data_IF_850772804983
#
_entry.id   IF_850772804983
#
_cell.length_a   1.000
_cell.length_b   1.000
_cell.length_c   1.000
_cell.angle_alpha   90.00
_cell.angle_beta   90.00
_cell.angle_gamma   90.00
#
_symmetry.space_group_name_H-M   'P 1'
#
loop_
_entity.id
_entity.type
_entity.pdbx_description
1 polymer ?
#
# COMPACT_ATOMS: atom_id res chain seq x y z
N UNK A 1 -5.44 -28.48 -17.54
CA UNK A 1 -6.13 -28.05 -17.08
C UNK A 1 -5.67 -27.52 -15.56
N UNK A 2 -5.69 -26.18 -15.34
CA UNK A 2 -6.33 -24.95 -16.04
C UNK A 2 -5.44 -23.69 -15.09
N UNK A 3 -4.31 -23.48 -15.41
CA UNK A 3 -3.49 -22.22 -15.26
C UNK A 3 -3.63 -21.27 -14.88
N UNK A 4 -5.45 -20.73 -15.58
CA UNK A 4 -6.31 -20.22 -15.44
C UNK A 4 -7.19 -20.33 -14.04
N UNK A 5 -7.48 -21.71 -14.11
CA UNK A 5 -7.73 -21.68 -12.85
C UNK A 5 -7.36 -21.67 -11.23
N UNK A 6 -6.16 -22.29 -11.07
CA UNK A 6 -4.93 -21.26 -10.24
C UNK A 6 -4.88 -20.36 -10.00
N UNK A 7 -4.85 -19.24 -11.12
CA UNK A 7 -4.62 -18.03 -11.29
C UNK A 7 -6.15 -17.46 -10.86
N UNK A 8 -7.65 -17.84 -11.27
CA UNK A 8 -8.63 -17.32 -10.39
C UNK A 8 -8.56 -17.26 -9.09
N UNK A 9 -8.10 -19.33 -8.84
CA UNK A 9 -8.43 -19.46 -7.42
C UNK A 9 -7.48 -18.35 -6.31
N UNK A 10 -6.21 -17.90 -7.14
CA UNK A 10 -5.45 -17.11 -5.93
C UNK A 10 -5.59 -15.48 -6.27
N UNK A 11 -6.66 -15.22 -6.79
CA UNK A 11 -6.71 -14.01 -6.84
C UNK A 11 -7.40 -13.27 -5.76
N UNK A 12 -8.15 -13.91 -4.82
CA UNK A 12 -8.57 -13.04 -3.56
C UNK A 12 -7.11 -13.13 -2.68
N UNK A 13 -6.19 -13.85 -2.97
CA UNK A 13 -4.87 -13.26 -1.88
C UNK A 13 -4.27 -12.47 -2.18
N UNK A 14 -3.98 -12.19 -3.90
CA UNK A 14 -3.83 -11.32 -4.67
C UNK A 14 -3.79 -10.07 -3.91
N UNK A 15 -5.66 -10.02 -4.07
CA UNK A 15 -6.35 -9.06 -3.52
C UNK A 15 -6.18 -8.38 -2.33
N UNK A 16 -5.83 -9.46 -1.38
CA UNK A 16 -5.67 -8.79 0.30
C UNK A 16 -3.91 -8.89 0.21
N UNK A 17 -3.17 -8.75 -0.42
CA UNK A 17 -1.97 -8.26 -0.69
C UNK A 17 -1.87 -7.38 -0.87
N UNK A 18 -2.83 -6.67 -1.69
CA UNK A 18 -2.88 -5.72 -2.60
C UNK A 18 -3.80 -4.46 -1.87
N UNK A 19 -4.47 -4.61 -1.02
CA UNK A 19 -5.12 -4.12 0.22
C UNK A 19 -4.32 -3.60 1.20
N UNK A 20 -3.47 -4.76 2.03
CA UNK A 20 -2.26 -4.29 2.71
C UNK A 20 -1.41 -3.07 2.49
N UNK A 21 -0.50 -4.06 1.48
CA UNK A 21 0.28 -2.58 0.74
C UNK A 21 -0.73 -1.28 0.28
N UNK A 22 -1.79 -1.16 -0.19
CA UNK A 22 -2.25 0.06 -0.46
C UNK A 22 -2.05 1.01 0.77
N UNK A 23 -2.35 0.77 2.00
CA UNK A 23 -2.00 1.31 2.83
C UNK A 23 -0.24 2.27 2.99
N UNK A 24 0.58 1.20 2.73
CA UNK A 24 2.05 1.65 2.27
C UNK A 24 1.70 1.97 1.28
N UNK A 25 1.35 2.09 0.08
CA UNK A 25 1.37 2.50 -1.06
C UNK A 25 1.28 4.41 -0.77
N UNK A 26 -0.14 4.65 -0.09
CA UNK A 26 -0.46 6.04 0.43
C UNK A 26 0.70 6.58 0.94
N UNK A 27 1.27 6.15 1.64
CA UNK A 27 2.80 6.70 2.47
C UNK A 27 3.99 6.96 1.64
N UNK A 28 4.16 6.68 0.70
CA UNK A 28 4.84 6.13 -0.42
C UNK A 28 4.42 7.50 -1.14
N UNK A 29 3.00 7.34 -1.52
CA UNK A 29 2.19 8.45 -2.32
C UNK A 29 2.56 10.06 -2.04
N UNK A 30 2.65 10.05 -0.16
CA UNK A 30 2.49 11.39 0.47
C UNK A 30 4.37 11.86 -0.11
N UNK A 31 5.48 10.90 0.33
CA UNK A 31 7.04 11.35 0.51
C UNK A 31 6.96 11.85 -1.40
N UNK A 32 6.93 10.36 -2.04
CA UNK A 32 6.94 11.22 -3.55
C UNK A 32 6.69 11.90 -4.41
N UNK A 33 4.70 11.48 -4.70
CA UNK A 33 4.13 12.24 -5.42
C UNK A 33 3.87 13.57 -5.14
N UNK A 34 3.91 13.98 -3.46
CA UNK A 34 3.52 15.61 -2.98
C UNK A 34 4.71 16.19 -2.62
N UNK A 35 4.90 15.50 -1.44
CA UNK A 35 6.62 15.98 -1.41
C UNK A 35 7.61 16.58 -1.87
N UNK A 36 7.55 15.62 -3.19
CA UNK A 36 8.94 15.17 -4.16
C UNK A 36 10.14 14.83 -3.08
N UNK A 37 9.90 14.29 -2.20
CA UNK A 37 11.12 13.44 -1.22
C UNK A 37 11.15 11.42 -1.69
N UNK A 38 12.18 11.20 -2.28
CA UNK A 38 12.62 9.86 -2.21
C UNK A 38 12.96 9.04 -1.19
N UNK A 39 11.95 8.69 0.02
CA UNK A 39 11.84 8.55 1.25
C UNK A 39 12.20 6.96 1.24
N UNK A 40 13.35 6.31 1.16
CA UNK A 40 13.77 5.63 1.00
C UNK A 40 13.54 5.16 2.78
N UNK A 41 13.41 5.33 3.57
CA UNK A 41 12.90 5.12 4.93
C UNK A 41 11.86 3.98 5.04
N UNK A 42 10.78 3.91 4.03
CA UNK A 42 10.01 3.22 3.68
C UNK A 42 10.50 1.55 3.83
N UNK A 43 11.23 1.23 3.39
CA UNK A 43 11.70 -0.22 3.56
C UNK A 43 12.29 -0.60 5.22
N UNK A 44 12.60 0.82 5.74
CA UNK A 44 12.77 0.26 7.22
C UNK A 44 12.02 0.28 7.89
N UNK A 45 10.94 1.14 7.60
CA UNK A 45 9.82 1.42 9.07
C UNK A 45 8.92 0.57 9.03
N UNK A 46 8.77 -0.02 7.63
CA UNK A 46 8.12 -0.94 6.96
C UNK A 46 7.90 -2.80 7.96
N UNK A 47 9.06 -2.91 8.26
CA UNK A 47 9.68 -4.17 8.72
C UNK A 47 9.59 -3.75 10.38
N UNK A 48 10.01 -2.61 10.42
CA UNK A 48 9.90 -2.13 11.81
C UNK A 48 8.28 -1.83 12.61
N UNK A 49 7.49 -1.90 11.74
CA UNK A 49 6.47 -1.75 11.94
C UNK A 49 5.82 -3.65 12.58
N UNK A 50 6.23 -4.63 11.70
CA UNK A 50 6.12 -5.97 12.09
C UNK A 50 6.58 -6.25 13.10
N UNK A 51 8.19 -5.39 13.48
CA UNK A 51 8.84 -5.96 14.45
C UNK A 51 8.23 -5.51 15.92
N UNK A 52 7.66 -4.45 15.79
CA UNK A 52 7.19 -3.84 17.17
C UNK A 52 5.67 -4.31 17.28
N UNK A 53 5.23 -4.58 16.42
CA UNK A 53 3.64 -5.23 16.31
C UNK A 53 3.74 -6.96 17.17
N UNK A 54 5.13 -7.24 16.78
CA UNK A 54 5.65 -8.90 17.28
C UNK A 54 5.65 -8.94 18.33
N UNK A 55 6.35 -7.68 19.33
CA UNK A 55 6.88 -6.95 20.36
C UNK A 55 6.51 -7.02 21.24
N UNK A 56 5.08 -6.43 20.53
CA UNK A 56 3.97 -6.06 22.14
C UNK A 56 3.39 -7.24 22.06
N UNK A 57 2.70 -8.13 20.59
CA UNK A 57 2.38 -9.59 21.08
C UNK A 57 2.90 -10.14 22.30
N UNK A 58 3.97 -10.35 22.31
CA UNK A 58 4.61 -10.97 23.71
C UNK A 58 4.19 -10.51 24.77
N UNK A 59 4.39 -9.08 24.60
CA UNK A 59 4.04 -8.42 26.54
C UNK A 59 2.28 -8.82 26.61
N UNK A 60 1.76 -8.73 25.38
CA UNK A 60 0.00 -8.06 25.37
C UNK A 60 -0.54 -9.28 24.55
N UNK A 61 -0.88 -10.64 24.43
CA UNK A 61 -1.13 -11.35 23.55
C UNK A 61 -2.43 -11.24 23.42
N UNK A 62 -3.25 -10.56 23.68
CA UNK A 62 -4.67 -10.57 23.68
C UNK A 62 -4.96 -9.07 22.67
N UNK A 63 -4.28 -8.48 22.76
CA UNK A 63 -4.17 -6.87 22.59
C UNK A 63 -4.04 -6.74 21.28
N UNK A 64 -4.32 -7.14 19.98
CA UNK A 64 -3.49 -6.59 18.70
C UNK A 64 -3.36 -5.20 18.39
N UNK A 65 -4.78 -4.44 18.94
CA UNK A 65 -4.92 -2.95 18.53
C UNK A 65 -3.90 -2.49 19.01
N UNK A 66 -3.77 -2.78 20.42
CA UNK A 66 -2.14 -2.10 21.14
C UNK A 66 -1.14 -2.43 20.11
N UNK A 67 -0.75 -3.35 19.77
CA UNK A 67 0.47 -4.20 18.97
C UNK A 67 0.36 -2.60 17.07
N UNK A 68 -0.65 -2.85 16.94
CA UNK A 68 -0.97 -1.72 15.73
C UNK A 68 -0.48 -0.49 15.84
N UNK A 69 -1.06 0.74 17.25
CA UNK A 69 -0.77 1.52 17.83
C UNK A 69 0.28 2.08 18.07
N UNK A 70 1.69 0.53 18.52
CA UNK A 70 2.49 0.94 18.72
C UNK A 70 3.85 0.64 17.34
N UNK A 71 3.44 -0.09 16.33
CA UNK A 71 3.81 -0.10 15.29
C UNK A 71 3.06 1.51 14.40
N UNK A 72 2.57 2.11 14.58
CA UNK A 72 1.94 3.29 13.79
C UNK A 72 3.01 4.60 14.37
N UNK A 73 3.64 4.01 16.21
CA UNK A 73 3.89 4.99 16.45
C UNK A 73 5.40 5.27 15.93
N UNK A 74 6.09 3.85 16.32
CA UNK A 74 7.37 3.40 15.68
C UNK A 74 7.70 3.95 14.00
N UNK A 75 6.68 3.77 13.62
CA UNK A 75 6.72 4.41 11.68
C UNK A 75 6.98 6.33 11.82
N UNK A 76 5.91 6.22 12.62
CA UNK A 76 6.11 8.16 13.00
C UNK A 76 7.27 8.75 13.33
N UNK A 77 8.42 7.52 14.50
CA UNK A 77 9.25 8.18 15.10
C UNK A 77 10.75 7.93 13.56
N UNK A 78 10.89 7.00 12.61
CA UNK A 78 11.24 6.97 11.83
C UNK A 78 11.48 7.61 10.95
N UNK A 79 10.16 7.97 10.25
CA UNK A 79 9.82 9.59 9.54
C UNK A 79 10.27 10.92 10.29
N UNK A 80 9.89 11.12 11.91
CA UNK A 80 10.65 11.77 12.34
C UNK A 80 12.50 11.95 12.26
N UNK A 81 13.14 11.29 12.66
CA UNK A 81 14.25 10.96 12.22
C UNK A 81 14.69 11.30 11.37
N UNK A 82 14.15 10.66 9.91
CA UNK A 82 14.57 10.98 8.58
C UNK A 82 14.60 12.51 8.26
N UNK A 83 12.97 12.96 8.93
CA UNK A 83 12.85 14.19 8.67
C UNK A 83 13.89 15.36 9.65
N UNK A 84 14.22 14.97 10.72
CA UNK A 84 15.35 15.78 11.22
C UNK A 84 16.78 15.71 11.14
N UNK A 85 17.25 14.50 10.26
CA UNK A 85 18.55 14.35 9.55
C UNK A 85 18.40 15.40 7.85
N UNK A 86 17.01 15.52 7.48
CA UNK A 86 17.19 16.62 5.77
C UNK A 86 16.92 17.93 6.62
N UNK A 87 15.95 18.48 7.48
CA UNK A 87 15.65 19.18 7.94
C UNK A 87 17.06 19.82 8.96
N UNK A 88 17.02 19.52 9.98
CA UNK A 88 18.00 20.17 10.99
C UNK A 88 19.45 19.84 10.40
N UNK A 89 20.11 18.93 9.78
CA UNK A 89 21.18 18.78 9.57
C UNK A 89 21.43 19.09 8.15
N UNK A 90 20.65 19.43 7.12
CA UNK A 90 20.88 20.01 5.86
C UNK A 90 21.31 19.00 4.88
N UNK A 91 21.61 17.37 5.54
CA UNK A 91 21.74 16.02 4.68
C UNK A 91 20.46 15.73 2.99
N UNK A 92 21.27 15.53 1.90
CA UNK A 92 20.07 15.74 0.75
C UNK A 92 19.07 14.18 1.42
N UNK A 93 17.72 14.73 0.77
CA UNK A 93 17.11 13.90 1.04
C UNK A 93 16.72 12.60 0.70
N UNK A 94 17.61 12.10 -0.41
CA UNK A 94 17.72 10.37 -0.59
C UNK A 94 18.96 10.04 0.67
N UNK A 95 19.99 10.76 0.59
CA UNK A 95 20.33 9.93 1.88
C UNK A 95 20.55 10.04 3.22
N UNK A 96 19.35 11.43 3.32
CA UNK A 96 18.37 11.07 4.69
C UNK A 96 17.73 9.76 5.10
N UNK A 97 17.04 9.54 3.79
CA UNK A 97 16.61 8.09 4.03
C UNK A 97 17.16 6.58 3.53
N UNK A 98 18.51 6.59 2.91
CA UNK A 98 19.20 5.69 3.28
C UNK A 98 19.91 5.28 4.54
N UNK A 99 20.12 6.57 5.57
CA UNK A 99 20.53 6.27 6.52
C UNK A 99 19.73 6.00 7.93
N UNK A 100 18.83 6.11 7.64
CA UNK A 100 17.44 5.91 8.72
C UNK A 100 16.94 4.21 8.24
N UNK A 101 16.83 3.52 6.93
CA UNK A 101 16.61 3.12 6.67
C UNK A 101 17.90 1.38 6.94
N UNK A 102 19.37 2.08 6.90
CA UNK A 102 20.23 1.08 7.18
C UNK A 102 20.44 1.14 8.74
N UNK A 103 19.90 2.36 9.34
CA UNK A 103 19.85 2.11 10.59
C UNK A 103 18.44 1.41 11.63
N UNK A 104 17.28 1.25 10.49
CA UNK A 104 16.10 0.64 11.24
C UNK A 104 16.37 -0.67 10.74
N UNK A 105 17.56 -1.41 9.39
CA UNK A 105 17.29 -2.22 9.42
C UNK A 105 18.79 -3.52 10.62
N UNK A 106 19.38 -2.72 11.65
CA UNK A 106 19.88 -3.55 12.74
C UNK A 106 19.20 -2.97 13.89
N UNK A 107 18.05 -1.80 14.07
CA UNK A 107 16.97 -1.66 15.18
C UNK A 107 16.22 -2.80 14.67
N UNK A 108 15.79 -3.28 14.05
CA UNK A 108 14.39 -4.14 13.85
C UNK A 108 14.86 -5.47 14.43
N UNK A 109 16.60 -5.52 13.68
CA UNK A 109 16.85 -6.94 14.33
C UNK A 109 17.17 -7.15 16.51
N UNK A 110 17.32 -5.89 16.82
CA UNK A 110 17.13 -5.72 18.29
C UNK A 110 15.91 -5.76 18.95
N UNK A 111 15.10 -5.40 18.24
CA UNK A 111 14.23 -5.40 19.12
C UNK A 111 13.26 -6.73 19.70
N UNK A 112 13.39 -7.38 19.09
CA UNK A 112 13.01 -8.90 19.28
C UNK A 112 14.63 -10.00 19.73
N UNK A 113 15.75 -9.28 19.30
CA UNK A 113 17.36 -10.01 19.40
C UNK A 113 17.36 -11.41 18.53
N UNK A 114 16.46 -11.17 17.20
CA UNK A 114 16.59 -12.35 16.22
C UNK A 114 15.96 -11.95 14.83
N UNK A 115 16.80 -11.77 14.12
CA UNK A 115 16.59 -11.92 12.18
C UNK A 115 15.16 -11.92 12.01
N UNK A 116 14.57 -13.08 12.58
CA UNK A 116 13.09 -13.44 11.92
C UNK A 116 12.11 -14.25 13.55
N UNK A 117 10.90 -13.70 13.07
CA UNK A 117 9.98 -14.33 14.61
C UNK A 117 8.78 -14.77 13.71
N UNK A 118 8.31 -15.79 13.80
CA UNK A 118 7.06 -16.39 14.10
C UNK A 118 5.90 -15.56 14.66
N UNK A 119 4.40 -15.84 14.49
CA UNK A 119 3.51 -15.29 15.11
C UNK A 119 2.30 -16.59 15.20
N UNK A 120 1.65 -16.65 16.60
CA UNK A 120 0.94 -17.39 16.88
C UNK A 120 -0.27 -16.92 16.09
N UNK A 121 -1.26 -17.51 16.11
CA UNK A 121 -2.57 -17.75 15.28
C UNK A 121 -3.43 -16.57 16.29
N UNK A 122 -3.61 -16.63 17.55
CA UNK A 122 -3.85 -16.30 18.80
C UNK A 122 -3.77 -14.54 18.95
N UNK A 123 -2.30 -14.44 18.27
CA UNK A 123 -1.49 -13.28 18.06
C UNK A 123 -2.14 -12.29 17.18
N UNK A 124 -3.05 -12.52 15.92
CA UNK A 124 -3.60 -12.00 14.38
C UNK A 124 -4.75 -11.74 14.84
N UNK A 125 -5.49 -10.19 14.75
CA UNK A 125 -6.99 -10.12 14.77
C UNK A 125 -7.81 -10.76 13.19
N UNK A 126 -7.05 -11.37 12.56
CA UNK A 126 -7.62 -11.73 11.71
C UNK A 126 -8.05 -13.45 11.82
N UNK A 127 -7.47 -14.19 12.80
CA UNK A 127 -7.35 -15.09 13.68
C UNK A 127 -8.68 -14.87 14.62
N UNK A 128 -8.96 -13.78 15.33
CA UNK A 128 -9.69 -13.32 16.09
C UNK A 128 -11.14 -13.35 16.12
N UNK A 129 -11.63 -12.80 14.51
CA UNK A 129 -12.52 -12.20 14.24
C UNK A 129 -13.36 -13.26 13.36
N UNK A 130 -14.36 -13.91 13.90
CA UNK A 130 -14.93 -15.23 13.14
C UNK A 130 -16.10 -14.68 12.20
N UNK A 131 -16.46 -15.03 11.39
CA UNK A 131 -17.35 -14.85 9.98
C UNK A 131 -19.26 -14.64 10.80
N UNK A 132 -19.23 -15.94 11.60
CA UNK A 132 -20.42 -15.52 12.49
C UNK A 132 -20.77 -15.11 13.10
N UNK A 133 -19.87 -14.26 13.76
CA UNK A 133 -19.88 -13.20 14.98
C UNK A 133 -20.19 -11.56 14.58
N UNK A 134 -18.75 -11.23 13.35
CA UNK A 134 -18.68 -10.52 12.90
C UNK A 134 -19.44 -9.49 11.45
N UNK A 135 -19.78 -10.67 10.88
CA UNK A 135 -20.30 -10.13 9.18
C UNK A 135 -21.35 -9.03 9.52
N UNK A 136 -22.32 -9.27 10.15
CA UNK A 136 -23.59 -8.26 10.52
C UNK A 136 -22.97 -6.60 10.91
N UNK A 137 -22.14 -7.29 11.60
CA UNK A 137 -21.57 -5.63 12.21
C UNK A 137 -20.68 -5.16 11.31
N UNK A 138 -19.47 -5.99 10.56
CA UNK A 138 -18.70 -5.15 9.64
C UNK A 138 -19.64 -4.39 8.42
N UNK A 139 -21.06 -5.08 8.46
CA UNK A 139 -22.13 -4.57 6.72
C UNK A 139 -22.58 -3.46 7.87
N UNK A 140 -23.08 -2.97 9.03
CA UNK A 140 -23.03 -2.22 9.89
C UNK A 140 -21.98 -0.96 9.66
N UNK A 141 -20.95 -1.22 9.81
CA UNK A 141 -20.02 -0.37 9.54
C UNK A 141 -19.15 -0.09 8.13
N UNK A 142 -19.63 -0.20 7.58
CA UNK A 142 -19.60 0.28 6.12
C UNK A 142 -20.63 0.55 5.65
N UNK A 143 -21.43 0.64 5.89
CA UNK A 143 -23.00 1.37 5.51
C UNK A 143 -22.76 2.41 6.42
N UNK A 144 -22.08 2.86 7.57
CA UNK A 144 -21.95 4.08 7.85
C UNK A 144 -20.89 5.12 7.54
N UNK A 145 -19.38 4.17 7.16
CA UNK A 145 -18.70 4.50 6.27
C UNK A 145 -19.03 5.08 4.73
N UNK A 146 -19.95 4.31 4.09
CA UNK A 146 -20.57 5.12 3.16
C UNK A 146 -20.74 6.35 3.58
N UNK A 147 -22.11 6.80 4.51
CA UNK A 147 -23.20 7.93 4.95
C UNK A 147 -21.99 8.59 5.06
N UNK A 148 -20.54 8.45 6.17
CA UNK A 148 -19.79 9.46 6.42
C UNK A 148 -19.28 10.11 5.52
N UNK A 149 -18.86 9.13 4.00
CA UNK A 149 -18.23 9.31 2.58
C UNK A 149 -19.15 10.64 1.83
N UNK A 150 -20.27 10.45 2.18
CA UNK A 150 -20.99 10.73 0.98
C UNK A 150 -21.19 12.63 2.09
N UNK A 151 -21.26 12.43 3.31
CA UNK A 151 -21.63 13.68 3.40
C UNK A 151 -20.21 14.36 3.67
N UNK A 152 -19.07 13.58 3.68
CA UNK A 152 -17.56 14.34 2.77
C UNK A 152 -17.57 14.95 1.86
N UNK A 153 -18.02 14.11 0.63
CA UNK A 153 -17.66 14.35 -0.52
C UNK A 153 -18.65 15.57 -1.06
N UNK A 154 -19.89 15.63 -0.22
CA UNK A 154 -20.75 16.77 -0.86
C UNK A 154 -20.45 18.03 -0.22
N UNK A 155 -18.86 18.34 1.01
CA UNK A 155 -18.83 18.94 0.89
C UNK A 155 -17.23 20.13 0.41
N UNK A 156 -16.79 18.80 -0.63
CA UNK A 156 -15.77 19.35 -1.12
C UNK A 156 -16.18 18.96 -3.27
N UNK A 157 -17.25 18.62 -3.33
CA UNK A 157 -17.46 18.46 -4.75
C UNK A 157 -18.71 18.50 -5.62
N UNK A 158 -18.59 18.99 -6.85
CA UNK A 158 -20.21 19.25 -7.29
C UNK A 158 -21.08 18.32 -7.35
N UNK A 159 -22.76 18.38 -6.46
CA UNK A 159 -23.62 17.07 -6.91
C UNK A 159 -23.20 15.80 -7.91
N UNK A 160 -23.14 16.45 -8.97
CA UNK A 160 -23.11 15.12 -9.47
C UNK A 160 -21.89 14.34 -9.89
N UNK A 161 -20.71 14.85 -9.59
CA UNK A 161 -19.42 13.79 -8.86
C UNK A 161 -19.83 13.50 -7.53
N UNK A 162 -20.29 13.85 -6.21
CA UNK A 162 -20.41 13.20 -5.64
C UNK A 162 -21.88 11.73 -5.84
N UNK A 163 -23.15 11.96 -6.60
CA UNK A 163 -23.40 10.89 -6.60
C UNK A 163 -22.42 9.95 -7.51
N UNK A 164 -22.12 10.18 -8.52
CA UNK A 164 -21.41 9.12 -9.47
C UNK A 164 -20.00 8.27 -8.36
N UNK A 165 -19.61 9.15 -7.82
CA UNK A 165 -18.64 8.49 -6.49
C UNK A 165 -19.42 7.62 -5.33
N UNK A 166 -19.96 8.22 -5.14
CA UNK A 166 -20.85 7.31 -4.13
C UNK A 166 -21.74 5.81 -5.01
N UNK A 167 -22.03 5.66 -6.03
CA UNK A 167 -22.21 4.90 -6.27
C UNK A 167 -21.35 4.11 -7.17
N UNK A 168 -20.04 4.19 -7.19
CA UNK A 168 -18.98 3.17 -7.53
C UNK A 168 -18.47 2.91 -5.77
N UNK A 169 -18.60 3.12 -5.15
CA UNK A 169 -18.30 2.79 -3.63
C UNK A 169 -19.35 1.90 -3.34
N UNK A 170 -20.61 2.25 -3.48
CA UNK A 170 -21.35 0.97 -3.25
C UNK A 170 -21.75 -0.45 -3.94
N UNK A 171 -21.30 -0.16 -5.57
CA UNK A 171 -21.04 -1.23 -6.12
C UNK A 171 -19.65 -2.33 -5.91
N UNK A 172 -18.86 -1.61 -5.95
CA UNK A 172 -17.48 -2.29 -5.15
C UNK A 172 -18.27 -2.76 -3.69
N UNK A 173 -18.73 -2.26 -3.25
CA UNK A 173 -19.16 -2.68 -1.23
C UNK A 173 -20.37 -4.21 -1.46
N UNK A 174 -21.61 -3.35 -2.50
CA UNK A 174 -22.54 -4.86 -3.11
C UNK A 174 -21.89 -6.16 -3.55
N UNK A 175 -20.90 -6.12 -4.24
CA UNK A 175 -19.93 -6.71 -4.90
C UNK A 175 -18.85 -7.58 -4.01
N UNK A 176 -18.71 -6.94 -2.88
CA UNK A 176 -17.55 -7.44 -1.92
C UNK A 176 -18.61 -7.93 -1.18
N UNK A 177 -19.39 -7.71 -0.68
CA UNK A 177 -20.31 -8.34 0.48
C UNK A 177 -21.03 -9.73 -0.15
N UNK A 178 -21.54 -9.97 -1.81
CA UNK A 178 -21.76 -10.80 -2.26
C UNK A 178 -20.39 -12.04 -1.81
N UNK A 179 -19.39 -11.67 -2.47
CA UNK A 179 -18.17 -12.85 -2.25
C UNK A 179 -17.96 -12.84 -1.41
N UNK A 180 -18.22 -12.17 -0.22
CA UNK A 180 -17.67 -12.69 1.48
C UNK A 180 -18.67 -13.87 1.90
N UNK A 181 -20.32 -13.40 1.44
CA UNK A 181 -21.35 -14.24 1.72
C UNK A 181 -21.06 -15.65 1.52
N UNK A 182 -20.72 -15.80 -0.24
CA UNK A 182 -20.23 -17.52 -0.52
C UNK A 182 -19.35 -17.69 -0.11
N UNK A 183 -18.07 -17.11 0.08
CA UNK A 183 -16.73 -17.54 0.89
C UNK A 183 -16.20 -17.84 2.07
N UNK A 184 -16.86 -17.28 3.02
CA UNK A 184 -17.02 -16.61 4.11
C UNK A 184 -15.56 -16.45 4.68
N UNK A 185 -14.91 -15.08 3.65
CA UNK A 185 -13.71 -14.94 3.49
C UNK A 185 -13.68 -13.34 4.69
N UNK A 186 -13.63 -13.71 6.16
CA UNK A 186 -14.48 -12.54 6.91
C UNK A 186 -12.54 -11.65 6.97
N UNK A 187 -11.31 -11.62 6.28
CA UNK A 187 -10.55 -11.29 6.40
C UNK A 187 -10.14 -10.15 5.44
N UNK A 188 -10.70 -10.77 4.14
CA UNK A 188 -11.33 -9.71 3.22
C UNK A 188 -12.14 -8.42 3.44
N UNK A 189 -13.04 -9.02 4.16
CA UNK A 189 -14.32 -7.76 4.31
C UNK A 189 -13.41 -7.09 5.86
N UNK A 190 -12.48 -7.58 6.32
CA UNK A 190 -11.65 -6.35 7.60
C UNK A 190 -10.74 -5.85 7.20
N UNK A 191 -10.20 -6.31 5.96
CA UNK A 191 -9.14 -5.22 5.52
C UNK A 191 -9.70 -4.42 4.09
N UNK A 192 -10.86 -4.75 3.53
CA UNK A 192 -11.64 -3.83 3.27
C UNK A 192 -12.11 -2.36 3.99
N UNK A 193 -12.55 -2.61 4.98
CA UNK A 193 -12.97 -1.88 5.77
C UNK A 193 -11.79 -0.64 6.36
N UNK A 194 -10.74 -1.23 6.93
CA UNK A 194 -9.55 -0.87 7.16
C UNK A 194 -8.71 0.25 6.48
N UNK A 195 -8.64 -0.17 5.11
CA UNK A 195 -8.08 0.56 4.06
C UNK A 195 -9.00 1.41 3.75
N UNK A 196 -10.39 1.13 3.64
CA UNK A 196 -11.36 2.22 3.55
C UNK A 196 -11.26 3.36 4.49
N UNK A 197 -11.44 3.14 6.38
CA UNK A 197 -10.99 3.80 6.95
C UNK A 197 -9.60 5.09 6.72
N UNK A 198 -8.59 4.23 6.78
CA UNK A 198 -7.44 4.37 6.20
C UNK A 198 -7.55 5.58 5.26
N UNK A 199 -8.22 5.23 3.92
CA UNK A 199 -8.50 6.22 2.90
C UNK A 199 -9.32 7.26 3.23
N UNK A 200 -10.34 7.52 3.99
CA UNK A 200 -11.22 8.40 4.14
C UNK A 200 -10.42 9.50 5.02
N UNK A 201 -9.52 9.04 6.32
CA UNK A 201 -8.24 10.05 7.20
C UNK A 201 -8.00 10.17 6.16
N UNK A 202 -7.18 10.00 4.98
CA UNK A 202 -6.10 10.06 4.15
C UNK A 202 -6.82 11.53 2.99
N UNK A 203 -8.13 11.20 2.73
CA UNK A 203 -8.97 11.82 1.65
C UNK A 203 -9.03 13.30 2.55
N UNK A 204 -9.65 12.99 3.74
CA UNK A 204 -9.71 14.61 4.98
C UNK A 204 -7.85 14.78 4.48
N UNK A 205 -7.25 14.44 5.22
CA UNK A 205 -5.74 14.96 5.38
C UNK A 205 -5.51 16.04 4.22
N UNK A 206 -5.49 15.22 3.14
CA UNK A 206 -4.79 15.82 2.00
C UNK A 206 -5.49 17.03 1.54
N UNK A 207 -7.09 16.99 1.70
CA UNK A 207 -8.06 18.33 1.44
C UNK A 207 -7.92 19.09 2.37
N UNK A 208 -7.37 18.96 3.34
CA UNK A 208 -7.06 20.04 4.63
C UNK A 208 -6.27 21.00 4.43
N UNK A 209 -6.17 22.33 4.97
CA UNK A 209 -5.25 23.11 4.82
C UNK A 209 -3.92 22.65 4.65
N UNK A 210 -3.19 21.59 5.32
CA UNK A 210 -2.54 21.25 5.93
C UNK A 210 -2.10 20.30 4.85
N UNK A 211 -2.84 20.03 4.19
CA UNK A 211 -2.44 18.99 2.95
C UNK A 211 -2.38 19.36 1.57
N UNK A 212 -2.92 20.87 1.68
CA UNK A 212 -2.82 21.85 0.67
C UNK A 212 -1.42 22.54 0.69
N UNK A 213 -1.11 22.78 1.81
CA UNK A 213 0.43 23.54 1.69
C UNK A 213 1.48 22.40 1.44
N UNK A 214 0.91 21.21 2.12
CA UNK A 214 1.75 19.83 1.56
C UNK A 214 1.85 19.79 0.14
N UNK A 215 0.97 19.82 -0.49
CA UNK A 215 1.04 19.67 -2.44
C UNK A 215 1.97 21.08 -2.65
N UNK A 216 1.63 22.16 -1.93
CA UNK A 216 2.39 23.51 -2.45
C UNK A 216 3.76 23.77 -2.24
N UNK A 217 4.07 22.84 -1.44
CA UNK A 217 5.54 22.90 -0.81
C UNK A 217 6.25 22.02 -1.85
N UNK A 218 5.89 20.94 -2.21
CA UNK A 218 6.19 19.94 -2.93
C UNK A 218 6.63 20.42 -4.96
N UNK A 219 5.45 20.97 -5.09
CA UNK A 219 5.24 22.27 -6.19
C UNK A 219 6.54 23.07 -6.30
N UNK A 220 6.62 24.25 -4.99
CA UNK A 220 7.05 25.34 -5.26
C UNK A 220 7.26 25.42 -3.86
N UNK A 221 8.73 24.93 -3.01
CA UNK A 221 9.18 25.24 -1.93
C UNK A 221 9.35 27.09 -1.34
N UNK A 222 9.90 27.91 -2.23
CA UNK A 222 9.85 29.19 -1.70
C UNK A 222 8.53 29.75 -1.95
N UNK A 223 7.22 29.35 -2.49
CA UNK A 223 6.25 30.25 -2.38
C UNK A 223 5.78 29.47 -1.15
N UNK A 224 6.12 28.65 -0.60
CA UNK A 224 5.22 28.17 1.16
C UNK A 224 5.85 29.03 2.03
N UNK A 225 7.53 29.47 1.93
CA UNK A 225 8.39 30.15 2.53
C UNK A 225 7.77 31.42 2.87
N UNK A 226 7.97 32.00 1.78
CA UNK A 226 7.10 33.51 1.18
C UNK A 226 5.73 34.05 1.82
N UNK A 227 4.82 32.84 2.44
CA UNK A 227 3.48 32.59 2.64
C UNK A 227 3.39 32.60 3.97
N UNK A 228 4.69 32.76 5.02
CA UNK A 228 4.76 32.81 6.48
C UNK A 228 4.83 31.01 7.01
N UNK A 229 4.92 29.92 6.09
CA UNK A 229 4.31 28.81 6.79
C UNK A 229 5.99 27.87 7.03
N UNK A 230 5.95 27.58 7.90
CA UNK A 230 7.62 26.94 8.10
C UNK A 230 7.86 25.51 7.38
N UNK A 231 8.54 25.50 6.26
CA UNK A 231 8.72 24.41 5.43
C UNK A 231 8.91 23.36 6.20
N UNK A 232 10.13 23.52 7.05
CA UNK A 232 10.48 22.44 7.81
C UNK A 232 9.72 21.59 8.47
N UNK A 233 9.07 22.24 9.28
CA UNK A 233 7.70 21.31 10.02
C UNK A 233 7.05 20.67 9.25
N UNK A 234 6.55 21.27 7.82
CA UNK A 234 5.89 20.40 7.30
C UNK A 234 6.23 19.47 6.56
N UNK A 235 7.92 19.74 6.11
CA UNK A 235 8.18 18.44 5.32
C UNK A 235 8.47 17.22 6.68
N UNK A 236 8.90 17.46 8.05
CA UNK A 236 8.69 16.38 8.65
C UNK A 236 7.43 15.77 9.33
N UNK A 237 6.61 16.82 9.33
CA UNK A 237 5.32 16.05 9.45
C UNK A 237 4.47 15.69 8.32
N UNK A 238 5.01 15.47 7.30
CA UNK A 238 4.50 14.82 5.83
C UNK A 238 5.42 13.17 5.66
N UNK A 239 6.67 13.55 6.47
CA UNK A 239 7.39 12.12 6.64
C UNK A 239 7.21 11.58 7.76
N UNK A 240 6.97 11.90 8.77
CA UNK A 240 6.26 10.96 9.88
C UNK A 240 4.73 10.25 9.61
N UNK A 241 4.17 11.31 8.80
CA UNK A 241 2.64 10.77 8.23
C UNK A 241 2.94 9.37 7.32
N UNK A 242 3.64 9.85 6.61
CA UNK A 242 3.94 8.43 5.61
C UNK A 242 4.70 7.25 5.91
N UNK A 243 5.43 7.20 6.85
CA UNK A 243 6.39 6.34 7.89
C UNK A 243 4.96 5.54 9.20
N UNK A 244 4.19 6.07 9.25
CA UNK A 244 3.07 5.55 10.33
C UNK A 244 2.56 4.97 9.23
N UNK A 245 1.61 5.31 8.09
CA UNK A 245 1.21 4.26 7.17
C UNK A 245 1.72 3.27 6.74
N UNK A 246 3.41 2.91 6.50
CA UNK A 246 3.92 1.86 6.40
C UNK A 246 3.97 1.32 7.59
N UNK A 247 4.38 1.46 8.55
CA UNK A 247 4.77 0.85 9.37
C UNK A 247 3.72 -0.18 10.04
N UNK A 248 2.33 1.23 9.92
CA UNK A 248 0.81 0.21 10.02
C UNK A 248 0.80 -1.20 8.64
N UNK A 249 1.21 -0.55 7.69
CA UNK A 249 0.61 -1.71 6.57
C UNK A 249 1.76 -3.27 6.95
N UNK A 250 2.58 -2.94 7.31
CA UNK A 250 3.60 -3.62 7.64
C UNK A 250 3.86 -4.69 8.94
N UNK A 251 2.82 -4.14 10.26
CA UNK A 251 2.48 -4.71 11.33
C UNK A 251 0.81 -5.49 10.41
N UNK A 252 0.68 -5.01 9.63
CA UNK A 252 -0.73 -5.54 8.88
C UNK A 252 0.21 -7.00 8.15
N UNK A 253 0.90 -6.72 7.29
CA UNK A 253 1.17 -7.96 6.99
C UNK A 253 2.03 -8.81 7.75
N UNK A 254 2.68 -8.39 8.65
CA UNK A 254 3.10 -9.33 9.56
C UNK A 254 2.08 -10.40 10.10
N UNK A 255 0.69 -9.73 10.24
CA UNK A 255 -0.24 -10.49 11.20
C UNK A 255 -0.85 -11.24 9.86
N UNK A 256 -1.10 -11.25 9.04
CA UNK A 256 -1.74 -11.73 8.11
C UNK A 256 -0.49 -13.09 7.34
N UNK A 257 1.03 -13.24 6.91
CA UNK A 257 1.67 -13.90 6.70
C UNK A 257 2.06 -14.48 7.58
N UNK A 258 2.28 -14.22 9.19
CA UNK A 258 2.27 -14.84 10.62
C UNK A 258 4.22 -14.66 10.99
N UNK A 259 4.80 -14.29 9.73
CA UNK A 259 6.24 -13.95 9.83
C UNK A 259 6.90 -12.65 9.90
N UNK A 260 7.75 -12.11 10.23
CA UNK A 260 8.74 -10.88 10.37
C UNK A 260 9.91 -11.69 10.21
N UNK A 261 10.82 -11.00 9.36
CA UNK A 261 11.86 -11.42 9.06
C UNK A 261 12.91 -9.58 8.47
N UNK A 262 13.57 -9.35 8.43
CA UNK A 262 14.46 -8.44 8.17
C UNK A 262 14.32 -8.35 6.54
N UNK A 263 13.87 -9.18 5.67
CA UNK A 263 13.99 -9.32 4.56
C UNK A 263 12.61 -9.20 3.70
N UNK A 264 11.50 -9.17 4.52
CA UNK A 264 10.45 -8.90 3.62
C UNK A 264 10.01 -6.84 3.26
N UNK A 265 10.62 -6.28 4.06
CA UNK A 265 10.45 -5.29 3.45
C UNK A 265 11.86 -4.41 2.58
N UNK A 266 12.06 -5.52 1.47
CA UNK A 266 13.39 -5.12 0.96
C UNK A 266 12.72 -5.05 -0.62
N UNK A 267 13.02 -3.72 -0.80
CA UNK A 267 12.23 -3.21 -2.12
C UNK A 267 10.70 -2.88 -1.89
N UNK A 268 10.26 -2.06 -0.93
CA UNK A 268 8.95 -1.97 -0.38
C UNK A 268 8.59 -0.70 -1.44
N UNK A 269 10.05 0.23 -1.56
CA UNK A 269 9.65 1.40 -2.06
C UNK A 269 9.86 1.02 -3.77
N UNK A 270 10.37 0.15 -3.83
CA UNK A 270 9.51 -0.40 -5.34
C UNK A 270 8.74 -0.72 -5.70
N UNK A 271 8.11 -1.81 -5.17
CA UNK A 271 6.64 -1.67 -4.64
C UNK A 271 5.92 -0.72 -5.02
N UNK A 272 6.04 0.41 -3.85
CA UNK A 272 4.70 1.34 -3.60
C UNK A 272 5.43 2.63 -5.04
N UNK A 273 6.49 2.82 -5.45
CA UNK A 273 6.06 3.49 -7.07
C UNK A 273 5.82 2.64 -8.19
N UNK A 274 6.09 1.46 -8.03
CA UNK A 274 5.16 0.97 -9.15
C UNK A 274 3.76 0.59 -9.12
N UNK A 275 2.97 0.70 -7.92
CA UNK A 275 1.58 0.63 -7.78
C UNK A 275 1.13 1.97 -8.44
N UNK A 276 2.13 3.10 -7.51
CA UNK A 276 1.48 4.29 -8.33
C UNK A 276 1.51 4.64 -9.95
N UNK A 277 2.59 4.14 -10.66
CA UNK A 277 2.27 4.31 -11.62
C UNK A 277 1.53 3.66 -12.45
N UNK A 278 1.38 1.96 -12.39
CA UNK A 278 0.26 1.60 -12.39
C UNK A 278 -1.51 2.32 -12.10
N UNK A 279 -1.65 2.37 -11.03
CA UNK A 279 -2.66 3.18 -11.03
C UNK A 279 -2.53 4.65 -11.56
N UNK A 280 -1.61 5.34 -11.55
CA UNK A 280 -2.42 6.48 -12.36
C UNK A 280 -1.83 6.47 -13.87
N UNK A 281 -1.13 5.23 -14.33
CA UNK A 281 -1.07 5.35 -15.63
C UNK A 281 -2.43 4.61 -16.87
N UNK A 282 -2.75 3.92 -15.49
CA UNK A 282 -3.74 3.22 -15.83
C UNK A 282 -5.42 4.13 -16.35
N UNK A 283 -5.35 4.52 -15.28
CA UNK A 283 -6.71 5.22 -14.34
C UNK A 283 -6.55 6.76 -14.67
N UNK A 284 -7.55 7.42 -15.43
CA UNK A 284 -7.23 9.00 -15.49
C UNK A 284 -8.04 9.45 -14.48
N UNK A 285 -7.74 10.12 -13.81
CA UNK A 285 -8.31 11.64 -12.54
C UNK A 285 -9.04 11.92 -13.24
N UNK A 286 -10.40 11.98 -12.48
CA UNK A 286 -11.43 12.74 -12.57
C UNK A 286 -12.34 13.16 -11.27
N UNK A 287 -12.68 13.84 -11.68
CA UNK A 287 -13.71 14.48 -10.59
C UNK A 287 -14.53 14.04 -9.77
N UNK A 288 -14.32 12.85 -10.35
CA UNK A 288 -15.30 11.18 -9.45
C UNK A 288 -14.23 10.79 -8.45
N UNK A 289 -13.15 10.23 -8.88
CA UNK A 289 -11.95 9.39 -8.73
C UNK A 289 -11.04 10.16 -7.73
N UNK A 290 -10.84 10.12 -6.61
CA UNK A 290 -9.68 11.05 -5.89
C UNK A 290 -8.36 10.04 -6.00
N UNK A 291 -6.90 10.50 -6.26
CA UNK A 291 -5.89 10.29 -6.14
C UNK A 291 -5.67 8.92 -5.40
N UNK A 292 -5.89 9.01 -3.87
CA UNK A 292 -5.56 7.99 -2.95
C UNK A 292 -6.66 6.49 -3.62
N UNK A 293 -7.65 6.57 -4.14
CA UNK A 293 -8.25 5.62 -4.81
C UNK A 293 -8.08 4.89 -6.08
N UNK A 294 -7.11 6.00 -6.48
CA UNK A 294 -6.13 5.37 -7.95
C UNK A 294 -4.98 4.37 -7.21
N UNK A 295 -4.38 5.53 -6.04
CA UNK A 295 -3.15 4.45 -5.77
C UNK A 295 -3.77 2.94 -5.56
N UNK A 296 -4.57 3.32 -4.82
CA UNK A 296 -5.08 1.65 -3.84
C UNK A 296 -5.29 0.69 -5.27
N UNK A 297 -6.26 1.06 -6.37
CA UNK A 297 -6.67 0.51 -6.95
C UNK A 297 -5.39 0.08 -7.95
N UNK A 298 -4.29 0.82 -7.83
CA UNK A 298 -2.72 0.45 -8.44
C UNK A 298 -2.01 -0.54 -7.81
N UNK A 299 -1.97 -0.31 -6.55
CA UNK A 299 -1.41 -1.35 -5.49
C UNK A 299 -2.20 -3.31 -5.56
N UNK A 300 -3.53 -2.84 -6.11
CA UNK A 300 -4.21 -4.02 -6.22
C UNK A 300 -3.96 -4.95 -7.88
N UNK A 301 -3.79 -3.87 -8.38
CA UNK A 301 -3.36 -4.12 -9.90
C UNK A 301 -2.11 -4.73 -9.23
N UNK A 302 -1.16 -4.02 -8.68
CA UNK A 302 0.26 -4.91 -8.92
C UNK A 302 0.82 -6.29 -8.33
N UNK A 303 -0.45 -6.67 -7.64
CA UNK A 303 -0.22 -7.87 -6.78
C UNK A 303 -0.96 -8.50 -7.61
N UNK A 304 -2.07 -8.60 -8.45
CA UNK A 304 -2.44 -9.04 -9.95
C UNK A 304 -1.55 -9.68 -10.65
N UNK A 305 -0.87 -8.51 -11.33
CA UNK A 305 0.43 -8.85 -11.94
C UNK A 305 1.35 -9.51 -11.73
N UNK A 306 1.91 -9.57 -10.18
CA UNK A 306 2.85 -10.38 -9.54
C UNK A 306 2.13 -11.93 -9.53
N UNK A 307 0.85 -11.93 -9.14
CA UNK A 307 0.34 -13.52 -9.35
C UNK A 307 0.11 -14.13 -10.91
N UNK A 308 0.10 -13.25 -12.10
CA UNK A 308 0.05 -13.34 -12.68
C UNK A 308 1.03 -13.74 -13.91
N UNK A 309 2.00 -13.67 -13.17
CA UNK A 309 3.63 -14.04 -13.95
C UNK A 309 4.55 -14.84 -12.76
N UNK A 310 3.84 -15.39 -11.28
CA UNK A 310 4.05 -16.27 -10.87
C UNK A 310 3.67 -17.85 -11.67
N UNK A 311 1.95 -17.65 -12.25
CA UNK A 311 1.47 -19.12 -12.72
C UNK A 311 1.42 -18.81 -13.87
N UNK A 312 2.37 -17.74 -14.97
CA UNK A 312 2.23 -18.15 -15.79
C UNK A 312 2.92 -19.54 -16.69
N UNK A 313 4.14 -19.73 -15.54
CA UNK A 313 5.28 -20.58 -16.38
C UNK A 313 4.11 -21.72 -17.22
N UNK A 314 3.17 -22.40 -16.75
CA UNK A 314 2.63 -23.70 -17.21
C UNK A 314 2.04 -23.20 -19.14
N UNK A 315 1.65 -21.66 -18.85
CA UNK A 315 1.28 -20.76 -20.21
C UNK A 315 2.34 -20.70 -20.94
N UNK A 316 3.51 -20.68 -20.67
CA UNK A 316 4.52 -20.29 -21.55
C UNK A 316 5.29 -21.61 -22.25
N UNK A 317 5.20 -22.59 -20.58
CA UNK A 317 5.58 -24.02 -21.38
C UNK A 317 4.74 -25.07 -22.79
N UNK A 318 3.26 -24.30 -22.59
CA UNK A 318 2.28 -24.75 -23.77
C UNK A 318 2.60 -23.97 -24.85
N UNK A 319 3.38 -22.86 -24.90
CA UNK A 319 3.23 -21.87 -25.69
C UNK A 319 4.51 -21.84 -26.85
N UNK A 320 5.57 -22.53 -26.15
CA UNK A 320 6.88 -23.01 -26.34
C UNK A 320 6.35 -24.54 -27.39
N UNK A 321 5.72 -24.99 -26.47
CA UNK A 321 6.10 -26.65 -26.83
C UNK A 321 4.60 -26.43 -28.31
N UNK A 322 3.79 -25.53 -28.60
CA UNK A 322 3.34 -25.59 -29.85
C UNK A 322 3.92 -24.65 -31.21
N UNK A 323 5.09 -23.53 -30.48
CA UNK A 323 5.73 -23.46 -31.77
C UNK A 323 6.64 -24.14 -31.83
N UNK A 324 7.13 -25.40 -31.30
CA UNK A 324 7.74 -26.78 -32.06
C UNK A 324 9.14 -26.95 -31.14
N UNK A 325 9.42 -25.70 -30.16
CA UNK A 325 10.96 -25.68 -29.25
C UNK A 325 10.84 -26.99 -28.79
N UNK A 326 12.20 -27.48 -28.92
CA UNK A 326 12.68 -28.70 -27.84
C UNK A 326 12.78 -28.41 -25.87
N UNK A 327 12.49 -29.34 -25.71
CA UNK A 327 12.34 -29.96 -24.31
C UNK A 327 13.39 -29.16 -23.04
N UNK A 328 14.96 -29.06 -23.77
CA UNK A 328 15.81 -28.68 -23.07
C UNK A 328 15.78 -26.72 -23.53
N UNK A 329 15.29 -26.13 -24.81
CA UNK A 329 15.04 -24.84 -25.07
C UNK A 329 13.79 -23.93 -23.89
N UNK A 330 12.79 -24.95 -24.19
CA UNK A 330 11.76 -25.19 -23.24
C UNK A 330 12.30 -24.55 -21.84
N UNK A 331 12.50 -25.08 -21.12
CA UNK A 331 13.17 -25.56 -19.72
C UNK A 331 14.01 -23.84 -19.57
N UNK A 332 14.90 -23.27 -20.46
CA UNK A 332 15.35 -22.68 -20.63
C UNK A 332 15.04 -20.85 -20.93
N UNK A 333 14.14 -21.18 -21.66
CA UNK A 333 13.00 -19.76 -22.12
C UNK A 333 11.83 -19.32 -21.41
N UNK A 334 11.51 -20.50 -20.32
CA UNK A 334 9.95 -20.58 -19.64
C UNK A 334 10.41 -19.33 -18.33
N UNK A 335 9.14 -19.24 -18.39
CA UNK A 335 9.06 -17.89 -17.12
C UNK A 335 9.16 -18.31 -15.88
N UNK A 336 9.80 -18.44 -15.35
CA UNK A 336 10.22 -18.94 -13.82
C UNK A 336 9.29 -17.87 -12.79
N UNK A 337 9.12 -18.49 -11.50
CA UNK A 337 8.99 -17.44 -10.55
C UNK A 337 9.71 -16.36 -10.29
N UNK A 338 11.57 -16.67 -10.76
CA UNK A 338 12.41 -15.48 -10.61
C UNK A 338 11.74 -14.01 -11.23
N UNK A 339 11.34 -14.55 -12.50
CA UNK A 339 11.02 -13.63 -13.40
C UNK A 339 10.31 -12.35 -13.42
N UNK A 340 10.10 -12.71 -12.48
CA UNK A 340 8.01 -12.24 -11.58
C UNK A 340 9.07 -10.58 -11.82
N UNK A 341 10.66 -10.33 -11.77
CA UNK A 341 10.50 -8.59 -11.23
C UNK A 341 10.95 -7.93 -13.36
N UNK A 342 11.20 -8.90 -13.69
CA UNK A 342 11.81 -8.96 -15.57
C UNK A 342 10.12 -8.44 -15.97
N UNK A 343 8.96 -9.49 -15.68
CA UNK A 343 7.68 -8.89 -16.09
C UNK A 343 6.87 -7.88 -15.38
N UNK A 344 7.00 -7.31 -14.11
CA UNK A 344 6.62 -6.06 -14.14
C UNK A 344 7.27 -5.03 -14.43
N UNK A 345 9.14 -5.14 -14.48
CA UNK A 345 9.44 -3.92 -15.17
C UNK A 345 8.76 -4.16 -16.95
N UNK A 346 8.86 -4.76 -17.68
CA UNK A 346 8.20 -4.62 -18.47
C UNK A 346 6.74 -4.13 -18.92
N UNK A 347 5.53 -4.93 -18.08
CA UNK A 347 4.73 -3.61 -17.54
C UNK A 347 5.01 -2.42 -17.22
N UNK A 348 5.44 -2.02 -16.34
CA UNK A 348 6.06 -0.56 -16.35
C UNK A 348 6.61 -0.03 -16.99
N UNK A 349 7.31 -0.07 -18.11
CA UNK A 349 8.25 0.28 -19.16
C UNK A 349 6.77 0.54 -20.28
N UNK A 350 5.68 -0.17 -20.73
CA UNK A 350 4.83 -0.40 -21.45
C UNK A 350 4.05 0.90 -21.36
N UNK A 351 3.38 0.95 -19.43
CA UNK A 351 2.54 1.84 -19.69
C UNK A 351 2.45 3.71 -19.48
N UNK A 352 4.09 3.46 -19.05
CA UNK A 352 4.52 4.52 -18.71
C UNK A 352 5.44 5.09 -20.18
N UNK A 353 5.35 4.74 -21.66
CA UNK A 353 5.47 4.70 -23.16
C UNK A 353 3.97 4.80 -23.37
N UNK A 354 2.91 4.31 -22.98
CA UNK A 354 1.55 4.86 -23.50
C UNK A 354 1.26 5.84 -22.84
N UNK A 355 1.35 6.30 -21.36
CA UNK A 355 0.42 7.37 -20.95
C UNK A 355 1.80 8.39 -21.71
N UNK A 356 2.89 8.63 -22.08
CA UNK A 356 3.97 9.78 -22.43
C UNK A 356 2.95 10.09 -23.94
N UNK A 357 2.64 9.44 -24.23
CA UNK A 357 1.98 9.20 -25.87
C UNK A 357 0.20 10.08 -25.69
N UNK A 358 0.12 10.18 -24.60
CA UNK A 358 -1.78 10.72 -24.14
C UNK A 358 -1.54 11.58 -23.16
N UNK A 359 -0.17 12.21 -23.12
CA UNK A 359 0.24 13.40 -22.84
C UNK A 359 0.45 14.74 -23.77
N UNK A 360 1.12 13.79 -25.23
CA UNK A 360 1.40 14.83 -26.01
C UNK A 360 0.24 15.11 -27.21
N UNK A 361 -1.08 14.16 -26.59
CA UNK A 361 -2.14 14.40 -27.71
C UNK A 361 -3.31 15.21 -26.91
N UNK A 362 -3.09 15.88 -26.12
CA UNK A 362 -3.67 16.96 -24.91
C UNK A 362 -2.77 18.44 -25.20
N UNK A 363 -1.65 18.43 -25.70
CA UNK A 363 -1.15 19.91 -25.78
C UNK A 363 -0.85 20.14 -27.30
#
# INVERSE_FOLDING_TARGET
>A
MNSLLIFLGLLPESIKFGLIYSIMVMGVYITYKILDFPDLTVDGSFTLGGFTFAATMLIFPNHPIIGLLVAAISGTLAGLVTGLLHVRYGINKLLSGIITMTALYSINARVLNKPNVFLENEQSWFFIISYEKYFSIFTVIAIVLLIIKFLYDRRIKPDKYVYKSLLIYILIYVFSIAYIYYTKDITMYLLLLIVFVVKLIMDYILTSKFGLILRALGDNEILVSNLGVSVDKVKIMGLMLSNLLVASSGALFAQYIKVVDLSSSVGTIIIGLASIIFGMGIIKRTRSINNISIVILGSIIYYIIINFALNSSSITDEIFYVLGFNSDIIQKLSVKPTDVKIITALFLAVILALGKKRGKSNA
#
